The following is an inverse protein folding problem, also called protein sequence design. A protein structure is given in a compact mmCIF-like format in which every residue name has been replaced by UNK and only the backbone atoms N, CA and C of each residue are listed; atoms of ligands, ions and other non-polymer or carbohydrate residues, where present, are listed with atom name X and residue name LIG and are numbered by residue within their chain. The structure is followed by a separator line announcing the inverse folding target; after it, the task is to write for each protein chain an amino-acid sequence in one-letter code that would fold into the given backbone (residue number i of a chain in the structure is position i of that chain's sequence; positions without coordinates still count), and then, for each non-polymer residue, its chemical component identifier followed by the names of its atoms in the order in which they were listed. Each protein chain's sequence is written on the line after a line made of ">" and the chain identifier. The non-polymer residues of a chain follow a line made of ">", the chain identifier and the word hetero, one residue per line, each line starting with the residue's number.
data_IF_355779653234
#
_entry.id   IF_355779653234
#
_cell.length_a   1.000
_cell.length_b   1.000
_cell.length_c   1.000
_cell.angle_alpha   90.00
_cell.angle_beta   90.00
_cell.angle_gamma   90.00
#
_symmetry.space_group_name_H-M   'P 1'
#
loop_
_entity.id
_entity.type
_entity.pdbx_description
1 polymer ?
#
# COMPACT_ATOMS: atom_id res chain seq x y z
N UNK A 1 32.74 36.75 -13.73
CA UNK A 1 32.32 34.94 -13.41
C UNK A 1 31.11 35.36 -13.93
N UNK A 2 31.52 34.93 -15.16
CA UNK A 2 31.45 33.52 -15.37
C UNK A 2 30.18 32.30 -15.65
N UNK A 3 29.72 31.87 -17.10
CA UNK A 3 28.33 31.59 -16.81
C UNK A 3 28.43 29.68 -16.98
N UNK A 4 27.69 29.13 -17.14
CA UNK A 4 27.55 27.83 -17.36
C UNK A 4 27.53 26.27 -16.61
N UNK A 5 26.66 25.37 -16.72
CA UNK A 5 25.64 24.22 -16.91
C UNK A 5 26.89 23.06 -16.80
N UNK A 6 26.38 22.24 -16.08
CA UNK A 6 26.20 20.93 -16.61
C UNK A 6 26.35 19.23 -16.14
N UNK A 7 25.29 18.85 -16.34
CA UNK A 7 25.03 17.59 -15.82
C UNK A 7 26.37 16.62 -16.55
N UNK A 8 26.70 15.81 -14.83
CA UNK A 8 27.53 14.37 -16.01
C UNK A 8 27.08 13.28 -15.04
N UNK A 9 26.29 11.92 -15.77
CA UNK A 9 26.44 11.02 -16.27
C UNK A 9 27.49 10.03 -15.44
N UNK A 10 27.77 9.46 -14.53
CA UNK A 10 28.73 8.42 -14.44
C UNK A 10 28.25 7.02 -13.59
N UNK A 11 27.92 5.94 -13.88
CA UNK A 11 28.94 4.65 -14.42
C UNK A 11 28.52 3.73 -14.94
N UNK A 12 28.99 2.66 -15.66
CA UNK A 12 29.68 2.20 -16.54
C UNK A 12 29.43 1.03 -17.37
N UNK A 13 29.48 1.29 -18.80
CA UNK A 13 29.49 0.43 -19.54
C UNK A 13 31.02 -0.45 -19.49
N UNK A 14 30.71 -2.04 -19.41
CA UNK A 14 30.90 -3.01 -20.66
C UNK A 14 31.29 -4.04 -20.22
N UNK A 15 30.49 -5.49 -20.65
CA UNK A 15 31.24 -6.22 -21.43
C UNK A 15 30.74 -7.13 -22.23
N UNK A 16 30.72 -7.38 -23.41
CA UNK A 16 29.80 -8.43 -24.19
C UNK A 16 30.02 -9.53 -24.30
N UNK A 17 29.19 -10.91 -24.25
CA UNK A 17 29.93 -12.03 -25.16
C UNK A 17 28.23 -13.01 -24.29
N UNK A 18 27.39 -14.25 -25.32
CA UNK A 18 27.44 -14.13 -26.41
C UNK A 18 26.01 -14.88 -27.00
N UNK A 19 25.38 -14.63 -27.92
CA UNK A 19 24.41 -15.46 -28.39
C UNK A 19 24.69 -16.96 -28.20
N UNK A 20 23.09 -17.71 -28.17
CA UNK A 20 23.40 -19.16 -28.54
C UNK A 20 21.67 -19.03 -28.92
N UNK A 21 21.61 -19.42 -30.09
CA UNK A 21 20.04 -19.60 -30.69
C UNK A 21 19.67 -20.82 -30.03
N UNK A 22 18.47 -21.08 -29.49
CA UNK A 22 17.49 -22.27 -29.14
C UNK A 22 16.49 -21.50 -30.10
N UNK A 23 15.34 -22.22 -30.94
CA UNK A 23 14.34 -21.57 -31.78
C UNK A 23 12.84 -21.09 -31.11
N UNK A 24 12.26 -20.23 -32.07
CA UNK A 24 11.23 -19.63 -31.52
C UNK A 24 9.88 -20.44 -31.58
N UNK A 25 9.58 -20.79 -30.41
CA UNK A 25 8.80 -21.15 -29.58
C UNK A 25 8.14 -20.01 -28.82
N UNK A 26 7.76 -18.95 -29.16
CA UNK A 26 7.17 -18.03 -28.62
C UNK A 26 5.56 -18.55 -28.03
N UNK A 27 5.23 -18.97 -27.02
CA UNK A 27 4.53 -19.35 -26.37
C UNK A 27 4.46 -18.19 -25.75
N UNK A 28 3.34 -17.45 -26.28
CA UNK A 28 2.46 -16.13 -25.76
C UNK A 28 2.06 -16.23 -24.41
N UNK A 29 3.20 -16.17 -23.42
CA UNK A 29 2.87 -15.97 -22.20
C UNK A 29 1.87 -14.27 -22.45
N UNK A 30 0.65 -14.77 -22.14
CA UNK A 30 -0.45 -13.50 -21.94
C UNK A 30 0.29 -12.84 -20.46
N UNK A 31 0.69 -11.46 -20.76
CA UNK A 31 1.12 -11.38 -19.78
C UNK A 31 -0.31 -10.91 -19.06
N UNK A 32 -0.95 -11.54 -18.23
CA UNK A 32 -2.35 -11.36 -17.64
C UNK A 32 -2.04 -10.62 -16.51
N UNK A 33 -2.56 -9.22 -16.97
CA UNK A 33 -2.61 -8.06 -15.96
C UNK A 33 -3.20 -8.59 -14.63
N UNK A 34 -2.63 -9.19 -13.87
CA UNK A 34 -3.40 -9.70 -12.74
C UNK A 34 -3.48 -8.70 -11.85
N UNK A 35 -4.93 -8.16 -11.47
CA UNK A 35 -4.93 -6.81 -11.00
C UNK A 35 -4.61 -7.02 -9.51
N UNK A 36 -4.10 -6.24 -8.47
CA UNK A 36 -3.50 -6.22 -7.59
C UNK A 36 -5.07 -5.97 -5.90
N UNK A 37 -4.91 -7.25 -5.51
CA UNK A 37 -5.46 -6.90 -3.88
C UNK A 37 -5.61 -5.79 -3.34
N UNK A 38 -4.31 -5.05 -3.18
CA UNK A 38 -4.53 -3.34 -2.99
C UNK A 38 -5.32 -2.64 -3.34
N UNK A 39 -5.89 -2.90 -4.76
CA UNK A 39 -6.63 -1.86 -5.03
C UNK A 39 -8.54 -2.49 -4.96
N UNK A 40 -8.51 -3.71 -4.43
CA UNK A 40 -9.95 -4.16 -3.87
C UNK A 40 -10.54 -3.53 -2.55
N UNK A 41 -11.72 -2.95 -2.15
CA UNK A 41 -12.07 -2.66 -1.39
C UNK A 41 -12.53 -3.38 -0.12
N UNK A 42 -10.86 -4.46 0.00
CA UNK A 42 -11.37 -4.76 1.00
C UNK A 42 -10.39 -5.13 2.70
N UNK A 43 -10.23 -3.73 2.35
CA UNK A 43 -8.47 -3.05 3.44
C UNK A 43 -9.86 -2.13 4.81
N UNK A 44 -9.62 -1.85 5.87
CA UNK A 44 -10.33 -1.25 6.73
C UNK A 44 -9.04 -0.67 7.83
N UNK A 45 -8.80 0.60 8.25
CA UNK A 45 -8.34 1.12 9.30
C UNK A 45 -9.24 1.09 10.64
N UNK A 46 -8.33 0.45 11.55
CA UNK A 46 -9.03 0.09 12.98
C UNK A 46 -7.62 0.99 13.99
N UNK A 47 -8.44 1.13 15.11
CA UNK A 47 -7.40 1.73 16.25
C UNK A 47 -8.18 0.83 17.17
N UNK A 48 -6.92 0.83 18.60
CA UNK A 48 -7.34 -0.02 19.61
C UNK A 48 -8.42 -0.09 20.15
N UNK A 49 -9.50 0.77 19.68
CA UNK A 49 -10.75 1.17 20.53
C UNK A 49 -11.83 0.49 19.61
N UNK A 50 -11.72 0.51 17.73
CA UNK A 50 -12.84 0.37 16.92
C UNK A 50 -12.22 0.23 15.48
N UNK A 51 -13.05 -0.27 14.78
CA UNK A 51 -12.79 0.09 13.34
C UNK A 51 -13.13 1.82 13.07
N UNK A 52 -12.15 2.42 12.65
CA UNK A 52 -12.33 3.75 12.12
C UNK A 52 -12.86 3.72 10.76
N UNK A 53 -12.57 3.17 9.94
CA UNK A 53 -12.82 3.02 8.57
C UNK A 53 -12.70 1.50 7.83
N UNK A 54 -13.67 1.12 6.90
CA UNK A 54 -13.44 -0.11 6.24
C UNK A 54 -14.32 -0.14 4.43
N UNK A 55 -14.34 -1.41 4.17
CA UNK A 55 -14.17 -1.03 2.76
C UNK A 55 -13.73 -0.25 1.74
N UNK A 56 -12.37 -0.14 2.03
CA UNK A 56 -11.27 0.92 1.23
C UNK A 56 -10.25 0.32 0.65
N UNK A 57 -9.73 0.71 -0.78
CA UNK A 57 -8.63 0.02 -1.04
C UNK A 57 -7.19 0.31 -0.32
N UNK A 58 -5.88 -0.26 -0.51
CA UNK A 58 -4.98 -0.13 0.54
C UNK A 58 -4.57 1.47 0.39
N UNK A 59 -4.68 1.98 -0.62
CA UNK A 59 -4.61 3.46 -1.06
C UNK A 59 -5.09 4.47 -0.26
N UNK A 60 -6.66 3.84 -0.46
CA UNK A 60 -7.87 5.35 0.57
C UNK A 60 -7.25 4.47 1.95
N UNK A 61 -7.40 3.55 2.34
CA UNK A 61 -6.75 3.10 3.63
C UNK A 61 -5.55 3.77 4.42
N UNK A 62 -4.74 4.20 4.11
CA UNK A 62 -2.79 4.65 3.52
C UNK A 62 -3.34 6.33 4.08
N UNK A 63 -4.18 6.73 3.22
CA UNK A 63 -5.00 8.16 3.64
C UNK A 63 -5.06 8.34 4.74
N UNK A 64 -6.41 7.23 5.06
CA UNK A 64 -6.92 7.35 6.03
C UNK A 64 -6.52 7.31 7.40
N UNK A 65 -5.43 6.08 7.26
CA UNK A 65 -4.81 5.91 8.44
C UNK A 65 -3.85 7.40 8.68
N UNK A 66 -3.43 8.27 6.95
CA UNK A 66 -2.63 9.29 8.06
C UNK A 66 -3.27 10.78 8.09
N UNK A 67 -4.58 11.03 8.07
CA UNK A 67 -5.55 11.62 8.56
C UNK A 67 -5.89 11.48 9.73
N UNK A 68 -6.24 10.24 10.20
CA UNK A 68 -6.26 9.85 11.63
C UNK A 68 -5.16 10.20 12.72
N UNK A 69 -3.89 9.44 12.14
CA UNK A 69 -3.29 10.03 12.57
C UNK A 69 -2.78 11.65 13.11
N UNK A 70 -3.05 12.65 12.32
CA UNK A 70 -2.93 13.74 12.70
C UNK A 70 -4.03 14.38 13.05
N UNK A 71 -5.24 13.79 13.27
CA UNK A 71 -6.38 14.11 14.20
C UNK A 71 -5.54 13.42 16.15
N UNK A 72 -4.47 13.07 16.01
CA UNK A 72 -3.92 12.43 17.22
C UNK A 72 -4.74 10.88 17.32
N UNK A 73 -4.69 10.43 16.71
CA UNK A 73 -5.53 9.06 17.23
C UNK A 73 -4.54 7.94 16.71
N UNK A 74 -4.07 7.07 17.64
CA UNK A 74 -2.79 6.24 18.02
C UNK A 74 -3.17 4.64 17.18
N UNK A 75 -2.04 3.83 17.45
CA UNK A 75 -2.31 2.58 17.25
C UNK A 75 -3.42 2.19 16.42
N UNK A 76 -3.12 2.99 15.07
CA UNK A 76 -3.82 3.21 13.96
C UNK A 76 -3.16 1.66 12.93
N UNK A 77 -3.79 0.75 12.45
CA UNK A 77 -3.89 -0.27 11.54
C UNK A 77 -4.48 -0.65 10.37
N UNK A 78 -3.44 -0.80 9.07
CA UNK A 78 -4.52 -1.11 8.08
C UNK A 78 -4.69 -2.68 8.02
N UNK A 79 -6.03 -3.09 8.63
CA UNK A 79 -6.03 -5.22 8.43
C UNK A 79 -7.31 -4.66 6.96
N UNK A 80 -7.15 -6.33 6.39
CA UNK A 80 -8.64 -6.87 5.95
C UNK A 80 -10.11 -6.40 6.83
N UNK A 81 -11.25 -6.18 5.71
CA UNK A 81 -12.49 -6.21 6.94
C UNK A 81 -12.95 -7.85 8.06
N UNK A 82 -12.37 -8.66 7.09
CA UNK A 82 -12.91 -9.62 8.66
C UNK A 82 -12.01 -9.35 9.41
N UNK A 83 -10.75 -9.01 9.45
CA UNK A 83 -9.87 -9.05 10.80
C UNK A 83 -10.41 -7.46 11.80
N UNK A 84 -11.01 -6.57 11.31
CA UNK A 84 -11.86 -5.28 11.60
C UNK A 84 -12.99 -5.66 11.97
N UNK A 85 -13.64 -7.11 11.39
CA UNK A 85 -14.69 -7.44 12.57
C UNK A 85 -15.10 -7.81 13.62
N UNK A 86 -13.37 -8.40 13.85
CA UNK A 86 -13.19 -9.37 15.34
C UNK A 86 -12.73 -7.87 16.29
N UNK A 87 -12.57 -6.78 15.81
CA UNK A 87 -12.24 -5.42 16.51
C UNK A 87 -13.70 -5.05 17.55
N UNK A 88 -13.90 -5.53 18.91
CA UNK A 88 -14.65 -5.48 19.43
C UNK A 88 -14.60 -4.05 20.13
N UNK A 89 -15.63 -3.27 19.73
CA UNK A 89 -15.44 -1.45 20.33
C UNK A 89 -15.91 -2.16 21.70
N UNK A 90 -14.95 -1.44 22.54
CA UNK A 90 -15.51 -1.06 23.91
C UNK A 90 -16.09 0.10 23.90
N UNK A 91 -17.41 -0.34 23.42
CA UNK A 91 -18.48 0.40 24.05
C UNK A 91 -18.28 0.78 25.67
N UNK A 92 -18.15 1.92 25.57
CA UNK A 92 -17.62 3.16 27.30
C UNK A 92 -19.29 2.77 27.91
N UNK A 93 -19.04 1.68 28.81
CA UNK A 93 -20.21 1.61 29.86
C UNK A 93 -20.42 3.15 30.84
N UNK A 94 -20.50 4.22 30.17
CA UNK A 94 -21.02 5.56 30.78
C UNK A 94 -22.00 4.54 32.49
N UNK A 95 -21.69 5.62 32.98
CA UNK A 95 -22.45 5.06 34.53
C UNK A 95 -23.57 6.22 34.03
N UNK A 96 -24.53 5.28 34.24
CA UNK A 96 -26.01 6.17 34.72
C UNK A 96 -26.10 6.52 36.22
N UNK A 97 -25.53 7.87 36.41
CA UNK A 97 -25.55 7.98 37.65
C UNK A 97 -26.91 8.81 38.30
N UNK A 98 -28.09 8.26 39.06
CA UNK A 98 -28.76 8.31 39.90
C UNK A 98 -30.08 8.23 39.75
#
# INVERSE_FOLDING_TARGET
>A
MEIENEENQKSDETATAQNTEVAPAVEAVSDEIFPSELNDPRWSVISFEKSEATYLTYDEAALKSRELATDGISGLCIVTNEAAQKVKSKKAKGKISK
#
